data_IF_912985484045
#
_entry.id   IF_912985484045
#
_cell.length_a   1.000
_cell.length_b   1.000
_cell.length_c   1.000
_cell.angle_alpha   90.00
_cell.angle_beta   90.00
_cell.angle_gamma   90.00
#
_symmetry.space_group_name_H-M   'P 1'
#
loop_
_entity.id
_entity.type
_entity.pdbx_description
1 polymer ?
#
# COMPACT_ATOMS: atom_id res chain seq x y z
N UNK A 1 5.03 -2.60 -21.55
CA UNK A 1 5.43 -1.45 -20.39
C UNK A 1 6.30 -0.99 -20.22
N UNK A 2 6.77 0.45 -20.16
CA UNK A 2 7.77 1.05 -20.28
C UNK A 2 8.85 1.02 -18.96
N UNK A 3 10.10 0.64 -19.16
CA UNK A 3 10.89 0.82 -17.77
C UNK A 3 10.50 2.01 -17.40
N UNK A 4 10.41 2.77 -17.59
CA UNK A 4 10.14 4.13 -17.27
C UNK A 4 8.55 3.93 -16.52
N UNK A 5 7.93 3.59 -16.76
CA UNK A 5 6.42 3.66 -15.79
C UNK A 5 6.65 2.82 -14.84
N UNK A 6 7.21 1.84 -14.87
CA UNK A 6 8.01 0.99 -13.76
C UNK A 6 8.73 2.17 -12.77
N UNK A 7 9.29 2.80 -13.08
CA UNK A 7 10.44 3.44 -12.41
C UNK A 7 9.20 4.47 -11.83
N UNK A 8 8.79 4.67 -12.70
CA UNK A 8 8.06 6.77 -12.26
C UNK A 8 6.68 6.11 -11.14
N UNK A 9 6.26 4.30 -11.28
CA UNK A 9 4.89 4.62 -10.41
C UNK A 9 5.81 2.91 -9.03
N UNK A 10 6.94 2.92 -8.74
CA UNK A 10 7.44 2.66 -7.83
C UNK A 10 8.04 3.56 -7.15
N UNK A 11 8.36 5.27 -7.36
CA UNK A 11 9.08 6.41 -7.57
C UNK A 11 7.48 6.80 -6.55
N UNK A 12 6.45 7.13 -7.14
CA UNK A 12 4.74 7.68 -6.89
C UNK A 12 4.52 6.76 -5.34
N UNK A 13 4.79 4.88 -5.91
CA UNK A 13 4.34 4.45 -4.74
C UNK A 13 5.50 4.37 -3.28
N UNK A 14 6.73 4.75 -3.76
CA UNK A 14 7.33 4.95 -2.45
C UNK A 14 7.52 6.48 -1.86
N UNK A 15 6.89 6.96 -2.44
CA UNK A 15 6.00 8.88 -2.04
C UNK A 15 4.98 9.06 -0.97
N UNK A 16 3.66 8.13 -2.15
CA UNK A 16 2.70 8.00 -1.50
C UNK A 16 2.32 6.98 -0.25
N UNK A 17 3.23 6.13 0.02
CA UNK A 17 3.67 5.64 1.19
C UNK A 17 3.76 6.47 2.64
N UNK A 18 4.92 7.14 2.72
CA UNK A 18 5.36 8.19 3.35
C UNK A 18 4.23 9.08 4.06
N UNK A 19 3.48 9.68 2.55
CA UNK A 19 2.61 10.34 2.74
C UNK A 19 1.56 10.05 3.36
N UNK A 20 1.12 8.80 3.25
CA UNK A 20 -0.38 8.18 3.57
C UNK A 20 -0.33 7.63 5.40
N UNK A 21 1.51 7.54 5.37
CA UNK A 21 1.78 7.58 7.11
C UNK A 21 1.89 9.27 7.79
N UNK A 22 2.04 9.97 6.90
CA UNK A 22 2.11 11.45 7.58
C UNK A 22 0.62 11.76 7.89
N UNK A 23 0.07 11.51 6.73
CA UNK A 23 -1.78 11.44 7.20
C UNK A 23 -2.36 10.70 8.13
N UNK A 24 -2.09 9.35 8.42
CA UNK A 24 -2.24 8.63 9.53
C UNK A 24 -1.96 9.22 10.33
N UNK A 25 -0.66 10.02 10.93
CA UNK A 25 0.07 10.34 12.24
C UNK A 25 -1.09 11.59 12.67
N UNK A 26 -1.53 12.55 11.75
CA UNK A 26 -2.52 13.57 11.31
C UNK A 26 -4.09 13.60 12.18
N UNK A 27 -3.72 12.07 11.59
CA UNK A 27 -5.10 11.86 12.04
C UNK A 27 -5.48 11.32 13.97
N UNK A 28 -4.29 10.67 13.99
CA UNK A 28 -4.10 10.24 15.48
C UNK A 28 -3.81 11.73 16.49
N UNK A 29 -3.53 12.86 16.07
CA UNK A 29 -3.12 14.22 16.25
C UNK A 29 -4.24 15.12 17.02
N UNK A 30 -5.88 14.15 16.93
CA UNK A 30 -7.07 14.66 17.72
C UNK A 30 -7.69 16.23 16.98
N UNK A 31 -7.14 16.67 15.69
CA UNK A 31 -7.62 17.59 14.52
C UNK A 31 -9.03 18.04 15.28
N UNK A 32 -9.35 19.41 15.18
CA UNK A 32 -10.62 19.96 14.82
C UNK A 32 -11.46 19.04 13.48
N UNK A 33 -12.57 18.57 14.09
CA UNK A 33 -13.80 17.89 13.04
C UNK A 33 -13.58 18.17 11.73
N UNK A 34 -13.68 19.77 11.34
CA UNK A 34 -13.55 20.25 9.49
C UNK A 34 -12.31 19.78 9.47
N UNK A 35 -11.01 19.30 10.46
CA UNK A 35 -9.63 19.51 9.34
C UNK A 35 -9.52 17.25 9.46
N UNK A 36 -10.49 16.89 10.13
CA UNK A 36 -10.00 15.45 10.65
C UNK A 36 -10.50 14.77 9.26
N UNK A 37 -11.93 15.79 8.94
CA UNK A 37 -12.98 14.70 7.59
C UNK A 37 -11.94 15.09 6.43
N UNK A 38 -11.60 16.26 6.07
CA UNK A 38 -10.58 16.61 4.93
C UNK A 38 -9.16 15.39 5.13
N UNK A 39 -8.73 15.59 5.99
CA UNK A 39 -7.55 14.26 6.06
C UNK A 39 -7.90 13.33 6.14
N UNK A 40 -9.43 13.18 6.30
CA UNK A 40 -9.52 11.72 6.91
C UNK A 40 -9.96 11.23 4.67
N UNK A 41 -10.39 11.97 4.18
CA UNK A 41 -10.55 12.08 2.40
C UNK A 41 -10.00 11.89 2.28
N UNK A 42 -9.05 12.81 2.12
CA UNK A 42 -7.24 12.81 1.32
C UNK A 42 -6.76 11.31 1.67
N UNK A 43 -6.99 10.77 2.79
CA UNK A 43 -6.40 9.37 3.28
C UNK A 43 -7.05 8.37 2.31
N UNK A 44 -8.31 8.64 2.60
CA UNK A 44 -8.74 7.35 1.84
C UNK A 44 -8.69 7.91 0.12
N UNK A 45 -8.35 8.63 -0.50
CA UNK A 45 -8.62 9.15 -1.49
C UNK A 45 -6.82 8.66 -2.27
N UNK A 46 -6.54 8.64 -1.73
CA UNK A 46 -4.84 8.71 -1.98
C UNK A 46 -4.26 6.98 -1.58
N UNK A 47 -5.55 6.34 -1.21
CA UNK A 47 -4.90 5.17 -0.80
C UNK A 47 -5.95 4.38 -1.40
N UNK A 48 -6.90 4.48 -2.40
CA UNK A 48 -7.60 3.92 -3.17
C UNK A 48 -6.77 3.76 -4.70
N UNK A 49 -5.97 5.14 -4.83
CA UNK A 49 -5.16 5.73 -5.86
C UNK A 49 -3.86 4.51 -5.84
N UNK A 50 -3.61 4.08 -4.31
CA UNK A 50 -1.96 3.19 -4.42
C UNK A 50 -2.59 1.84 -4.71
N UNK A 51 -3.92 1.56 -3.87
CA UNK A 51 -4.32 0.52 -4.57
C UNK A 51 -4.51 -0.20 -5.68
N UNK A 52 -5.44 0.74 -6.96
CA UNK A 52 -5.27 0.37 -7.44
C UNK A 52 -3.87 0.54 -9.11
N UNK A 53 -3.06 1.23 -8.37
CA UNK A 53 -2.01 1.15 -8.97
C UNK A 53 -1.11 -0.13 -8.79
N UNK A 54 -0.99 -0.35 -7.79
CA UNK A 54 -0.79 -1.88 -7.18
C UNK A 54 -1.32 -2.99 -7.77
N UNK A 55 -2.82 -2.86 -8.08
CA UNK A 55 -3.42 -3.36 -8.56
C UNK A 55 -3.05 -3.62 -10.54
N UNK A 56 -2.99 -2.93 -11.32
CA UNK A 56 -2.51 -2.43 -12.74
C UNK A 56 -1.26 -2.77 -12.19
N UNK A 57 0.14 -2.86 -11.94
CA UNK A 57 1.21 -3.38 -11.84
C UNK A 57 1.12 -4.76 -11.50
N UNK A 58 1.03 -5.16 -10.85
CA UNK A 58 0.47 -6.51 -10.31
C UNK A 58 0.24 -7.69 -11.53
N UNK A 59 -0.95 -6.92 -12.20
CA UNK A 59 -1.75 -7.51 -13.38
C UNK A 59 -0.68 -7.30 -14.37
N UNK A 60 0.49 -6.89 -14.62
CA UNK A 60 0.77 -6.18 -15.66
C UNK A 60 2.57 -7.25 -16.09
N UNK A 61 2.78 -8.12 -14.16
CA UNK A 61 3.89 -8.65 -14.41
C UNK A 61 3.23 -10.14 -14.38
N UNK A 62 2.22 -10.82 -14.34
CA UNK A 62 1.77 -12.04 -14.18
C UNK A 62 1.25 -12.24 -15.44
N UNK A 63 2.20 -13.52 -16.01
CA UNK A 63 1.85 -13.97 -17.13
C UNK A 63 0.03 -14.60 -17.30
N UNK A 64 -0.11 -14.67 -18.68
CA UNK A 64 -1.47 -14.86 -19.15
C UNK A 64 -2.00 -15.94 -18.35
N UNK A 65 -1.10 -17.10 -18.44
CA UNK A 65 -1.39 -18.18 -17.88
C UNK A 65 -1.89 -18.21 -16.41
N UNK A 66 -1.20 -17.26 -15.56
CA UNK A 66 -1.51 -17.74 -14.47
C UNK A 66 -2.31 -16.22 -13.60
N UNK A 67 -2.46 -15.85 -14.18
CA UNK A 67 -3.39 -14.31 -13.86
C UNK A 67 -4.40 -14.72 -13.60
N UNK A 68 -5.62 -16.11 -13.08
CA UNK A 68 -6.44 -16.29 -12.72
C UNK A 68 -6.69 -16.47 -11.45
N UNK A 69 -5.19 -16.96 -11.34
CA UNK A 69 -4.89 -17.67 -10.04
C UNK A 69 -3.99 -16.97 -8.94
N UNK A 70 -3.74 -15.60 -9.97
CA UNK A 70 -2.96 -14.70 -8.65
C UNK A 70 -4.31 -14.02 -8.44
N UNK A 71 -5.07 -13.78 -9.33
CA UNK A 71 -6.48 -12.95 -8.98
C UNK A 71 -7.56 -13.24 -8.30
N UNK A 72 -7.30 -14.77 -8.05
CA UNK A 72 -7.81 -15.91 -6.96
C UNK A 72 -7.04 -15.47 -5.46
N UNK A 73 -6.00 -15.65 -5.63
CA UNK A 73 -4.97 -15.57 -4.34
C UNK A 73 -5.17 -14.34 -3.87
N UNK A 74 -5.18 -13.19 -4.59
CA UNK A 74 -5.03 -11.63 -4.01
C UNK A 74 -6.45 -11.56 -3.35
N UNK A 75 -7.64 -11.82 -4.01
CA UNK A 75 -9.02 -12.05 -3.40
C UNK A 75 -9.26 -12.38 -1.98
N UNK A 76 -8.52 -13.80 -1.69
CA UNK A 76 -8.56 -14.38 -0.55
C UNK A 76 -7.71 -13.71 0.64
N UNK A 77 -6.54 -13.39 0.39
CA UNK A 77 -5.36 -12.23 1.23
C UNK A 77 -6.38 -11.44 1.76
N UNK A 78 -7.03 -9.92 0.52
CA UNK A 78 -7.56 -9.13 0.85
C UNK A 78 -8.90 -9.52 1.53
N UNK A 79 -9.82 -10.78 1.44
CA UNK A 79 -10.92 -10.80 2.59
C UNK A 79 -10.63 -11.14 3.87
N UNK A 80 -9.05 -11.86 4.05
CA UNK A 80 -8.23 -12.43 5.70
C UNK A 80 -8.21 -11.21 6.06
N UNK A 81 -7.72 -10.61 5.36
CA UNK A 81 -7.12 -9.13 5.64
C UNK A 81 -8.71 -8.26 6.37
N UNK A 82 -9.52 -8.35 5.43
CA UNK A 82 -10.75 -7.54 5.46
C UNK A 82 -11.62 -8.14 6.91
N UNK A 83 -11.51 -9.48 7.22
CA UNK A 83 -12.09 -9.84 8.15
C UNK A 83 -11.23 -9.67 9.72
N UNK A 84 -10.14 -9.97 9.52
CA UNK A 84 -9.01 -9.75 10.59
C UNK A 84 -9.41 -7.89 11.23
N UNK A 85 -9.47 -7.22 9.90
CA UNK A 85 -9.09 -5.51 10.55
C UNK A 85 -10.66 -5.92 10.97
N UNK A 86 -11.84 -5.65 10.42
CA UNK A 86 -12.99 -5.56 10.91
C UNK A 86 -13.45 -6.28 12.12
N UNK A 87 -12.97 -6.99 12.56
CA UNK A 87 -12.45 -7.63 14.20
C UNK A 87 -12.29 -6.68 14.79
N UNK A 88 -10.96 -6.24 14.51
CA UNK A 88 -10.12 -5.21 15.46
C UNK A 88 -10.60 -4.06 15.57
N UNK A 89 -11.42 -3.34 14.34
CA UNK A 89 -11.89 -2.37 14.32
C UNK A 89 -13.27 -2.45 15.37
N UNK A 90 -14.48 -3.53 15.78
CA UNK A 90 -15.00 -4.10 16.24
C UNK A 90 -14.40 -3.98 17.61
N UNK A 91 -13.61 -4.25 17.74
CA UNK A 91 -12.91 -3.94 19.51
C UNK A 91 -12.54 -2.81 20.11
N UNK A 92 -11.77 -2.26 18.69
CA UNK A 92 -11.41 -0.43 19.02
C UNK A 92 -12.86 0.44 19.59
N UNK A 93 -14.32 -0.21 18.43
CA UNK A 93 -15.04 0.57 18.71
C UNK A 93 -15.73 0.46 20.22
N UNK A 94 -15.71 -0.58 20.53
CA UNK A 94 -16.44 -1.15 22.36
C UNK A 94 -15.28 -0.30 22.91
N UNK A 95 -14.30 0.26 23.18
CA UNK A 95 -13.14 1.03 24.28
C UNK A 95 -13.32 2.46 23.55
N UNK A 96 -14.22 2.62 23.09
CA UNK A 96 -14.21 4.19 22.38
C UNK A 96 -13.27 5.05 22.11
N UNK A 97 -11.80 3.70 21.66
CA UNK A 97 -10.66 4.86 21.43
C UNK A 97 -11.03 4.72 20.11
N UNK A 98 -11.19 5.94 19.36
CA UNK A 98 -11.02 6.59 18.17
C UNK A 98 -9.91 6.56 17.18
N UNK A 99 -9.15 7.09 17.81
CA UNK A 99 -7.53 6.88 17.75
C UNK A 99 -6.64 5.68 17.30
N UNK A 100 -6.87 4.89 18.00
CA UNK A 100 -6.04 3.55 17.81
C UNK A 100 -6.05 2.86 16.57
N UNK A 101 -7.40 3.13 15.67
CA UNK A 101 -7.08 2.54 14.36
C UNK A 101 -6.28 3.37 13.68
N UNK A 102 -6.31 4.63 13.20
CA UNK A 102 -4.73 5.89 12.68
C UNK A 102 -3.57 5.22 13.15
N UNK A 103 -3.27 4.95 14.51
CA UNK A 103 -1.84 4.43 14.82
C UNK A 103 -1.51 3.01 13.99
N UNK A 104 -2.73 2.02 14.50
CA UNK A 104 -2.58 0.82 13.57
C UNK A 104 -2.10 0.52 12.35
N UNK A 105 -3.19 1.50 11.27
CA UNK A 105 -2.88 1.79 9.93
C UNK A 105 -1.83 2.05 9.72
N UNK A 106 -0.81 3.06 10.59
CA UNK A 106 0.48 4.18 9.85
C UNK A 106 1.28 2.95 10.34
N UNK A 107 1.00 2.39 11.69
CA UNK A 107 2.55 1.13 11.44
C UNK A 107 2.49 0.07 10.46
N UNK A 108 1.35 -0.49 9.90
CA UNK A 108 0.93 -1.30 8.85
C UNK A 108 1.60 -0.94 7.74
N UNK A 109 1.33 0.65 7.62
CA UNK A 109 2.42 1.44 6.33
C UNK A 109 3.71 1.34 6.59
N UNK A 110 4.11 1.63 7.34
CA UNK A 110 5.51 1.80 8.24
C UNK A 110 6.34 0.23 7.80
N UNK A 111 5.61 -0.70 8.27
CA UNK A 111 6.00 -2.06 7.98
C UNK A 111 5.61 -2.20 6.23
N UNK A 112 4.59 -1.95 5.54
CA UNK A 112 4.92 -1.98 4.07
C UNK A 112 5.48 -1.09 3.37
N UNK A 113 6.21 0.03 3.92
CA UNK A 113 7.27 0.95 3.26
C UNK A 113 8.64 0.96 4.05
N UNK A 114 9.15 -0.73 4.94
CA UNK A 114 9.63 -1.39 4.98
C UNK A 114 10.30 -2.33 4.01
N UNK A 115 9.04 -2.92 3.85
CA UNK A 115 9.10 -4.38 2.93
C UNK A 115 9.52 -3.82 1.56
N UNK A 116 8.84 -3.19 0.90
CA UNK A 116 8.81 -1.92 -0.64
C UNK A 116 10.70 -1.46 -0.54
N UNK A 117 10.93 -1.09 0.26
CA UNK A 117 12.92 -0.71 0.42
C UNK A 117 13.37 -1.46 0.46
N UNK A 118 13.71 -2.67 1.09
CA UNK A 118 14.25 -3.36 2.09
C UNK A 118 14.50 -4.84 0.49
N UNK A 119 13.09 -5.43 0.06
CA UNK A 119 12.92 -6.42 -0.68
C UNK A 119 12.91 -6.13 -1.89
N UNK A 120 11.54 -5.11 -2.47
CA UNK A 120 10.79 -4.96 -3.60
C UNK A 120 12.07 -3.86 -4.06
N UNK A 121 12.39 -3.15 -3.73
CA UNK A 121 13.61 -1.99 -4.42
C UNK A 121 14.81 -2.41 -4.67
N UNK A 122 15.47 -3.77 -3.76
CA UNK A 122 16.87 -4.29 -4.65
C UNK A 122 16.11 -5.64 -5.56
N UNK A 123 15.29 -6.17 -5.48
CA UNK A 123 15.22 -7.07 -6.87
C UNK A 123 15.03 -6.02 -7.93
N UNK A 124 14.22 -5.31 -8.56
CA UNK A 124 13.95 -4.16 -9.53
C UNK A 124 15.84 -3.80 -9.74
N UNK A 125 16.89 -3.77 -9.11
CA UNK A 125 18.17 -3.09 -9.28
C UNK A 125 19.04 -4.74 -9.97
N UNK A 126 18.51 -5.55 -9.55
CA UNK A 126 19.54 -7.23 -9.59
C UNK A 126 18.73 -7.56 -10.98
N UNK A 127 17.98 -7.43 -11.56
CA UNK A 127 17.26 -7.67 -12.43
C UNK A 127 17.69 -6.77 -14.06
N UNK A 128 17.85 -5.37 -13.13
CA UNK A 128 18.11 -4.76 -14.73
C UNK A 128 20.12 -4.49 -14.91
N UNK A 129 20.62 -5.14 -13.76
CA UNK A 129 22.28 -5.39 -14.02
C UNK A 129 22.49 -6.98 -14.69
N UNK A 130 21.25 -7.57 -14.51
CA UNK A 130 21.25 -9.30 -15.42
C UNK A 130 21.27 -9.04 -16.63
N UNK A 131 20.31 -8.45 -17.12
CA UNK A 131 19.27 -7.87 -18.41
C UNK A 131 21.16 -6.84 -19.14
N UNK A 132 21.47 -6.14 -18.42
CA UNK A 132 22.50 -5.09 -18.90
C UNK A 132 24.03 -6.17 -19.27
N UNK A 133 24.28 -7.71 -18.48
CA UNK A 133 25.16 -8.40 -18.91
C UNK A 133 24.71 -9.22 -20.18
N UNK A 134 23.82 -9.53 -20.50
CA UNK A 134 23.38 -10.47 -21.82
C UNK A 134 23.76 -10.01 -23.08
N UNK A 135 23.68 -8.28 -23.08
CA UNK A 135 23.91 -7.09 -24.31
C UNK A 135 25.78 -7.13 -24.77
N UNK A 136 26.32 -8.07 -24.08
CA UNK A 136 27.85 -7.69 -24.04
C UNK A 136 27.90 -9.02 -24.49
#
# INVERSE_FOLDING_TARGET
MDIVDIFLSGMMTSLTLPFLNILAGLLFAALPANLFIVVFLLRGGFFTILNNLVESHSMSMVEDSQRNQFAGMRSVFRSIGAAIASYFAGFMLVNRDYQMPFLITGAVILIACGYFWFVVRPMFLKENKENATIID
#
